data_IF_029716819214
#
_entry.id   IF_029716819214
#
_cell.length_a   1.000
_cell.length_b   1.000
_cell.length_c   1.000
_cell.angle_alpha   90.00
_cell.angle_beta   90.00
_cell.angle_gamma   90.00
#
_symmetry.space_group_name_H-M   'P 1'
#
loop_
_entity.id
_entity.type
_entity.pdbx_description
1 polymer ?
#
# COMPACT_ATOMS: atom_id res chain seq x y z
N UNK A 1 32.38 -51.20 -10.35
CA UNK A 1 31.23 -51.22 -10.88
C UNK A 1 30.34 -50.18 -9.71
N UNK A 2 29.81 -49.14 -10.78
CA UNK A 2 29.91 -47.88 -10.20
C UNK A 2 27.83 -48.00 -10.60
N UNK A 3 27.19 -48.17 -9.98
CA UNK A 3 25.66 -47.91 -10.18
C UNK A 3 25.11 -46.77 -10.24
N UNK A 4 24.15 -47.04 -11.26
CA UNK A 4 23.14 -45.43 -12.33
C UNK A 4 21.94 -45.70 -11.15
N UNK A 5 21.81 -44.80 -10.38
CA UNK A 5 20.48 -44.26 -9.93
C UNK A 5 20.13 -43.60 -11.16
N UNK A 6 18.80 -44.17 -11.60
CA UNK A 6 17.56 -43.40 -12.59
C UNK A 6 16.79 -42.38 -11.36
N UNK A 7 16.82 -41.24 -11.76
CA UNK A 7 15.40 -40.69 -11.11
C UNK A 7 14.26 -40.12 -12.50
N UNK A 8 13.63 -41.57 -11.94
CA UNK A 8 11.98 -41.07 -12.73
C UNK A 8 11.16 -39.90 -12.31
N UNK A 9 10.91 -39.17 -13.37
CA UNK A 9 10.38 -38.05 -13.57
C UNK A 9 9.02 -38.34 -13.32
N UNK A 10 8.05 -38.01 -12.34
CA UNK A 10 6.82 -37.76 -12.29
C UNK A 10 6.15 -37.17 -13.02
N UNK A 11 5.68 -36.93 -13.62
CA UNK A 11 4.42 -36.19 -14.54
C UNK A 11 3.66 -35.82 -13.88
N UNK A 12 3.04 -34.89 -13.36
CA UNK A 12 1.68 -34.48 -13.08
C UNK A 12 1.62 -33.33 -13.76
N UNK A 13 0.02 -34.00 -14.29
CA UNK A 13 -0.90 -33.90 -15.39
C UNK A 13 -2.23 -33.15 -14.39
N UNK A 14 -1.74 -31.51 -13.99
CA UNK A 14 -3.11 -30.95 -13.48
C UNK A 14 -4.30 -30.65 -14.31
N UNK A 15 -5.24 -31.50 -14.11
CA UNK A 15 -6.69 -31.32 -14.64
C UNK A 15 -7.35 -29.87 -14.00
N UNK A 16 -6.98 -29.03 -14.58
CA UNK A 16 -7.87 -27.60 -14.33
C UNK A 16 -9.09 -27.51 -14.83
N UNK A 17 -9.54 -27.91 -13.25
CA UNK A 17 -10.96 -27.47 -13.18
C UNK A 17 -11.52 -26.18 -13.61
N UNK A 18 -12.14 -25.70 -14.93
CA UNK A 18 -12.50 -24.70 -15.22
C UNK A 18 -13.79 -24.18 -13.73
N UNK A 19 -13.39 -23.67 -12.64
CA UNK A 19 -14.36 -22.98 -11.89
C UNK A 19 -14.66 -21.84 -12.05
N UNK A 20 -15.96 -21.25 -12.99
CA UNK A 20 -16.52 -20.36 -13.22
C UNK A 20 -17.23 -19.54 -12.30
N UNK A 21 -16.97 -19.82 -10.84
CA UNK A 21 -17.27 -18.89 -9.86
C UNK A 21 -16.92 -17.67 -10.30
N UNK A 22 -17.68 -16.48 -10.11
CA UNK A 22 -17.05 -15.29 -9.56
C UNK A 22 -16.28 -15.20 -8.91
N UNK A 23 -15.31 -14.68 -9.63
CA UNK A 23 -13.65 -14.48 -9.14
C UNK A 23 -13.90 -13.41 -8.16
N UNK A 24 -13.75 -13.60 -6.34
CA UNK A 24 -13.89 -12.84 -5.40
C UNK A 24 -12.60 -12.00 -5.37
N UNK A 25 -12.86 -10.58 -5.27
CA UNK A 25 -11.80 -9.64 -5.07
C UNK A 25 -10.42 -10.32 -4.42
N UNK A 26 -9.31 -10.42 -5.01
CA UNK A 26 -8.17 -10.16 -3.69
C UNK A 26 -8.00 -9.78 -2.70
N UNK A 27 -7.74 -10.27 -1.56
CA UNK A 27 -7.04 -9.05 -0.29
C UNK A 27 -6.67 -7.84 -0.77
N UNK A 28 -6.49 -6.80 0.41
CA UNK A 28 -6.10 -5.88 0.06
C UNK A 28 -4.40 -5.79 -0.24
N UNK A 29 -3.86 -5.15 -0.91
CA UNK A 29 -2.18 -5.25 -0.99
C UNK A 29 -1.88 -4.30 0.44
N UNK A 30 -0.40 -4.75 0.40
CA UNK A 30 0.16 -3.49 1.19
C UNK A 30 0.22 -2.56 0.97
N UNK A 31 0.54 -2.37 -0.08
CA UNK A 31 0.95 -0.95 -0.49
C UNK A 31 -0.86 -0.21 -0.53
N UNK A 32 -1.48 -0.56 -1.23
CA UNK A 32 -3.35 0.16 -0.95
C UNK A 32 -3.48 0.61 0.37
N UNK A 33 -3.15 -0.37 1.64
CA UNK A 33 -3.72 -0.17 3.12
C UNK A 33 -2.40 0.75 3.25
N UNK A 34 -1.66 0.94 3.02
CA UNK A 34 -0.35 1.85 3.13
C UNK A 34 -0.84 3.53 2.62
N UNK A 35 -1.17 3.47 1.49
CA UNK A 35 -1.64 4.53 0.88
C UNK A 35 -2.71 5.49 1.46
N UNK A 36 -3.66 4.41 1.62
CA UNK A 36 -5.48 4.61 2.09
C UNK A 36 -4.78 5.13 3.94
N UNK A 37 -4.15 4.66 4.71
CA UNK A 37 -3.54 5.07 5.57
C UNK A 37 -2.76 6.82 5.51
N UNK A 38 -1.57 6.77 4.54
CA UNK A 38 -1.01 8.39 4.26
C UNK A 38 -1.66 9.56 4.22
N UNK A 39 -3.12 8.80 2.92
CA UNK A 39 -3.78 9.78 2.81
C UNK A 39 -5.08 10.30 3.61
N UNK A 40 -5.32 9.22 4.32
CA UNK A 40 -6.04 9.66 5.67
C UNK A 40 -5.27 10.65 6.96
N UNK A 41 -4.07 10.79 7.04
CA UNK A 41 -3.26 11.47 7.69
C UNK A 41 -2.47 12.51 7.10
N UNK A 42 -2.71 13.48 6.31
CA UNK A 42 -2.28 14.79 5.41
C UNK A 42 -1.30 15.81 6.40
N UNK A 43 -1.60 15.59 7.93
CA UNK A 43 -1.01 16.65 8.87
C UNK A 43 0.34 15.66 9.17
N UNK A 44 0.89 14.27 8.94
CA UNK A 44 1.76 13.91 9.22
C UNK A 44 1.90 12.70 9.70
N UNK A 45 2.41 11.62 8.98
CA UNK A 45 2.64 9.92 9.33
C UNK A 45 3.89 9.72 9.46
N UNK A 46 4.90 8.92 10.19
CA UNK A 46 5.99 8.44 10.39
C UNK A 46 6.23 7.22 9.52
N UNK A 47 7.18 6.27 9.06
CA UNK A 47 7.11 4.66 8.58
C UNK A 47 6.62 4.17 9.57
N UNK A 48 7.18 4.41 11.28
CA UNK A 48 6.20 3.54 12.13
C UNK A 48 5.14 3.44 12.15
N UNK A 49 4.45 4.70 12.05
CA UNK A 49 3.18 4.48 12.46
C UNK A 49 2.28 3.67 11.18
N UNK A 50 2.94 3.74 10.01
CA UNK A 50 2.68 2.62 8.90
C UNK A 50 2.55 1.20 9.14
N UNK A 51 3.87 0.82 9.38
CA UNK A 51 4.16 -0.69 10.49
C UNK A 51 2.92 -0.99 11.56
N UNK A 52 2.78 -0.16 12.55
CA UNK A 52 2.12 -0.37 13.63
C UNK A 52 0.11 -0.16 13.93
N UNK A 53 0.24 0.78 12.78
CA UNK A 53 -1.25 0.77 12.14
C UNK A 53 -1.92 -0.02 11.33
N UNK A 54 -1.11 -0.11 9.94
CA UNK A 54 -1.08 -0.47 8.86
C UNK A 54 -1.23 -2.48 9.35
N UNK A 55 -0.44 -2.57 10.26
CA UNK A 55 0.20 -3.96 10.52
C UNK A 55 0.71 -4.55 9.40
N UNK A 56 1.65 -4.03 8.83
CA UNK A 56 2.93 -4.06 7.87
C UNK A 56 4.12 -4.93 8.38
N UNK A 57 4.73 -5.41 7.63
CA UNK A 57 5.92 -6.10 8.03
C UNK A 57 6.82 -5.36 8.09
N UNK A 58 6.97 -4.04 7.21
CA UNK A 58 7.45 -2.70 7.09
C UNK A 58 6.84 -1.63 6.71
N UNK A 59 6.94 -1.01 7.45
CA UNK A 59 6.21 0.48 6.98
C UNK A 59 7.37 1.45 6.13
N UNK A 60 8.48 0.56 5.87
CA UNK A 60 9.82 1.80 4.91
C UNK A 60 8.96 1.97 3.31
N UNK A 61 9.66 2.79 2.81
CA UNK A 61 9.31 3.27 1.39
C UNK A 61 8.06 3.88 0.84
N UNK A 62 6.93 4.16 1.43
CA UNK A 62 5.90 3.89 1.16
C UNK A 62 5.48 5.35 0.64
N UNK A 63 6.37 6.39 1.64
CA UNK A 63 6.33 7.91 1.14
C UNK A 63 6.99 7.67 -0.09
N UNK A 64 8.28 7.58 0.25
CA UNK A 64 9.71 7.68 -1.05
C UNK A 64 8.92 7.06 -2.37
N UNK A 65 8.04 5.93 -2.12
CA UNK A 65 7.53 5.74 -3.27
C UNK A 65 6.96 6.29 -4.19
N UNK A 66 5.86 6.81 -3.06
CA UNK A 66 4.51 8.02 -3.35
C UNK A 66 5.11 9.00 -4.74
N UNK A 67 6.33 9.60 -3.99
CA UNK A 67 6.95 10.69 -4.21
C UNK A 67 7.61 10.30 -5.75
N UNK A 68 8.00 9.31 -5.88
CA UNK A 68 8.95 8.74 -7.14
C UNK A 68 7.61 8.40 -8.16
N UNK A 69 6.39 8.10 -8.08
CA UNK A 69 5.67 7.55 -8.90
C UNK A 69 4.88 8.98 -9.16
N UNK A 70 4.57 9.84 -8.70
CA UNK A 70 4.07 11.41 -9.37
C UNK A 70 5.13 12.14 -9.42
N UNK A 71 6.30 12.64 -9.05
CA UNK A 71 7.31 13.55 -9.24
C UNK A 71 6.46 14.71 -7.98
N UNK A 72 6.02 14.34 -7.14
CA UNK A 72 5.85 14.70 -5.97
C UNK A 72 7.00 15.39 -4.79
N UNK A 73 7.27 16.31 -3.89
CA UNK A 73 7.82 16.02 -2.66
C UNK A 73 6.83 15.97 -1.45
N UNK A 74 7.21 15.44 -0.13
CA UNK A 74 6.28 15.42 1.04
C UNK A 74 6.94 15.96 1.63
N UNK A 75 6.14 16.88 2.67
CA UNK A 75 6.72 17.82 4.04
C UNK A 75 7.46 16.88 4.56
N UNK A 76 9.00 16.79 4.94
CA UNK A 76 9.79 16.00 5.96
C UNK A 76 9.73 16.98 6.89
N UNK A 77 9.88 16.23 8.20
CA UNK A 77 9.83 16.95 9.08
C UNK A 77 10.42 15.84 10.11
N UNK A 78 12.12 16.25 11.22
CA UNK A 78 12.67 15.55 11.86
C UNK A 78 11.53 15.33 13.03
N UNK A 79 11.27 13.81 13.68
CA UNK A 79 10.30 13.97 14.71
C UNK A 79 11.65 13.35 16.22
N UNK A 80 11.50 13.56 17.11
CA UNK A 80 12.43 12.40 17.65
C UNK A 80 11.42 11.48 18.01
N UNK A 81 12.44 10.56 18.71
CA UNK A 81 11.95 9.07 18.76
C UNK A 81 11.42 9.25 20.53
N UNK A 82 10.40 9.03 20.80
CA UNK A 82 9.35 9.01 22.64
C UNK A 82 10.45 8.37 23.40
N UNK A 83 11.72 7.17 22.69
CA UNK A 83 12.41 6.83 23.50
C UNK A 83 13.83 7.87 23.90
N UNK A 84 13.70 9.10 22.93
CA UNK A 84 14.69 9.97 23.08
C UNK A 84 16.06 9.54 21.97
N UNK A 85 16.11 8.37 21.37
CA UNK A 85 17.47 7.63 20.96
C UNK A 85 17.04 7.85 19.09
N UNK A 86 17.33 8.93 18.51
CA UNK A 86 17.11 9.09 17.01
C UNK A 86 16.20 9.95 16.87
N UNK A 87 16.17 10.01 15.62
CA UNK A 87 14.58 10.67 14.50
C UNK A 87 13.97 9.84 13.70
N UNK A 88 12.69 10.33 13.47
CA UNK A 88 11.69 9.39 12.60
C UNK A 88 11.55 10.53 11.42
N UNK A 89 11.12 10.67 10.53
CA UNK A 89 11.02 11.39 9.41
C UNK A 89 9.15 11.42 9.27
N UNK A 90 8.80 12.43 9.77
CA UNK A 90 7.14 12.78 9.58
C UNK A 90 7.31 13.10 8.40
N UNK A 91 6.14 12.56 7.47
CA UNK A 91 5.99 12.98 6.24
C UNK A 91 4.84 13.48 6.58
N UNK A 92 4.28 15.05 5.77
CA UNK A 92 2.70 15.17 5.79
C UNK A 92 2.82 16.28 4.36
N UNK A 93 1.66 16.44 4.06
CA UNK A 93 0.52 17.18 2.79
C UNK A 93 -0.18 17.60 2.75
N UNK A 94 -0.35 19.17 2.49
CA UNK A 94 -1.30 19.52 2.01
C UNK A 94 -2.40 20.12 1.03
N UNK A 95 -0.89 19.61 -0.34
CA UNK A 95 -1.66 19.90 -1.67
C UNK A 95 -2.75 18.76 -2.41
N UNK A 96 -4.13 19.61 -2.53
CA UNK A 96 -4.87 18.77 -3.29
C UNK A 96 -4.74 17.68 -4.69
N UNK A 97 -3.59 18.27 -5.14
CA UNK A 97 -3.11 17.51 -5.96
C UNK A 97 -2.19 16.24 -5.40
N UNK A 98 -1.68 16.32 -4.44
CA UNK A 98 -0.81 14.97 -4.46
C UNK A 98 -2.02 14.48 -3.15
N UNK A 99 -3.44 15.02 -2.86
CA UNK A 99 -4.38 13.57 -2.48
C UNK A 99 -5.11 13.07 -3.27
N UNK A 100 -5.15 13.32 -4.47
CA UNK A 100 -5.84 13.23 -5.86
C UNK A 100 -4.94 12.26 -6.42
N UNK A 101 -3.67 12.29 -6.25
CA UNK A 101 -2.31 11.21 -6.88
C UNK A 101 -2.44 9.86 -6.01
N UNK A 102 -2.50 10.52 -4.18
CA UNK A 102 -2.26 8.91 -3.54
C UNK A 102 -4.22 8.28 -4.08
N UNK A 103 -4.83 8.83 -4.21
CA UNK A 103 -6.30 8.31 -4.59
C UNK A 103 -5.93 7.20 -5.93
N UNK A 104 -5.46 8.20 -6.82
CA UNK A 104 -5.16 7.56 -7.93
C UNK A 104 -4.28 6.42 -7.89
N UNK A 105 -3.24 5.93 -6.83
CA UNK A 105 -2.44 4.49 -6.48
C UNK A 105 -3.48 3.82 -6.04
N UNK A 106 -4.55 4.05 -4.81
CA UNK A 106 -5.30 3.22 -4.23
C UNK A 106 -6.32 2.88 -5.23
N UNK A 107 -6.75 3.41 -6.22
CA UNK A 107 -7.72 3.10 -7.26
C UNK A 107 -6.76 2.15 -8.47
N UNK A 108 -5.63 2.53 -8.50
CA UNK A 108 -5.09 1.11 -9.59
C UNK A 108 -4.94 0.39 -8.61
N UNK A 109 -4.70 0.26 -7.06
CA UNK A 109 -3.90 -1.26 -6.70
C UNK A 109 -5.65 -1.92 -6.86
N UNK A 110 -6.70 -1.10 -6.46
CA UNK A 110 -7.81 -1.90 -6.16
C UNK A 110 -8.60 -2.35 -7.63
N UNK A 111 -8.50 -1.73 -8.63
CA UNK A 111 -8.34 -2.30 -10.00
C UNK A 111 -7.38 -3.42 -10.15
N UNK A 112 -6.69 -3.54 -10.23
CA UNK A 112 -5.72 -4.93 -9.71
C UNK A 112 -5.77 -6.12 -8.99
N UNK A 113 -6.54 -5.66 -7.83
CA UNK A 113 -7.33 -6.85 -7.30
C UNK A 113 -8.36 -7.22 -7.18
N UNK A 114 -9.50 -6.46 -8.47
CA UNK A 114 -10.19 -6.71 -9.05
C UNK A 114 -11.58 -6.59 -7.81
N UNK A 115 -11.27 -4.98 -7.64
CA UNK A 115 -12.40 -4.78 -6.57
C UNK A 115 -13.07 -3.40 -6.71
N UNK A 116 -12.68 -3.01 -8.03
CA UNK A 116 -13.40 -2.21 -8.65
C UNK A 116 -12.92 -0.64 -7.99
N UNK A 117 -12.90 0.33 -8.84
CA UNK A 117 -12.73 1.61 -8.07
C UNK A 117 -13.40 2.00 -6.96
N UNK A 118 -12.89 2.98 -6.12
CA UNK A 118 -13.68 3.74 -4.80
C UNK A 118 -14.70 4.37 -5.48
N UNK A 119 -16.15 4.28 -4.75
CA UNK A 119 -17.59 4.91 -5.16
C UNK A 119 -17.35 6.16 -4.57
N UNK A 120 -17.62 7.46 -4.98
CA UNK A 120 -17.61 9.17 -4.60
C UNK A 120 -18.06 9.17 -3.14
N UNK A 121 -18.85 8.05 -2.70
CA UNK A 121 -18.79 8.08 -0.85
C UNK A 121 -18.04 7.76 -0.35
N UNK A 122 -16.96 6.97 -0.72
CA UNK A 122 -15.65 5.98 -0.44
C UNK A 122 -14.95 6.90 -0.54
N UNK A 123 -14.55 7.79 -1.67
CA UNK A 123 -13.58 8.77 -2.08
C UNK A 123 -13.40 10.03 -1.34
N UNK A 124 -15.05 10.29 -0.84
CA UNK A 124 -15.18 11.37 0.26
C UNK A 124 -14.88 10.99 1.82
N UNK A 125 -15.22 10.07 2.07
CA UNK A 125 -14.73 9.16 3.30
C UNK A 125 -13.33 9.43 3.77
N UNK A 126 -12.96 8.86 3.25
CA UNK A 126 -10.72 8.82 2.86
C UNK A 126 -10.27 10.42 2.75
N UNK A 127 -11.07 11.05 2.23
CA UNK A 127 -10.61 12.24 2.21
C UNK A 127 -10.99 13.52 3.32
N UNK A 128 -11.85 13.15 4.42
CA UNK A 128 -12.51 13.62 5.22
C UNK A 128 -11.53 14.42 5.80
N UNK A 129 -10.28 13.53 6.52
CA UNK A 129 -9.34 14.06 7.35
C UNK A 129 -8.70 15.43 6.51
N UNK A 130 -8.24 15.13 5.05
CA UNK A 130 -7.55 15.91 4.28
C UNK A 130 -8.44 17.24 4.28
N UNK A 131 -9.75 17.50 3.83
CA UNK A 131 -10.16 18.43 3.95
C UNK A 131 -10.35 18.97 5.43
N UNK A 132 -10.34 18.44 6.41
CA UNK A 132 -10.72 19.10 7.43
C UNK A 132 -9.04 19.65 8.37
N UNK A 133 -8.09 19.38 7.89
CA UNK A 133 -7.17 20.56 7.80
C UNK A 133 -6.71 21.69 6.86
N UNK A 134 -7.39 21.86 5.75
CA UNK A 134 -7.53 22.85 5.10
C UNK A 134 -7.72 23.95 5.71
#
# INVERSE_FOLDING_TARGET
MKGSSGKKAATQTNLAANDNSPKKPKAQSKKERAFIYILQHPAGATENDILRNVRLSSGRNYFTQLERLHGFELTRVNDENPDGIGTHLRYSFSSPEIAAAILKEINASRIRRKAGVLSKEQEAELLVPFNRSQ
#
